data_IF_546353720219
#
_entry.id   IF_546353720219
#
_cell.length_a   1.000
_cell.length_b   1.000
_cell.length_c   1.000
_cell.angle_alpha   90.00
_cell.angle_beta   90.00
_cell.angle_gamma   90.00
#
_symmetry.space_group_name_H-M   'P 1'
#
loop_
_entity.id
_entity.type
_entity.pdbx_description
1 polymer ?
#
# COMPACT_ATOMS: atom_id res chain seq x y z
N UNK A 1 -19.07 4.17 9.40
CA UNK A 1 -18.41 3.33 9.26
C UNK A 1 -17.05 2.34 8.98
N UNK A 2 -16.30 2.28 8.78
CA UNK A 2 -15.42 1.32 7.70
C UNK A 2 -16.03 0.10 7.22
N UNK A 3 -15.68 -0.02 6.04
CA UNK A 3 -16.61 -1.33 5.05
C UNK A 3 -14.91 -1.82 4.23
N UNK A 4 -14.56 -2.59 5.91
CA UNK A 4 -13.00 -3.57 5.34
C UNK A 4 -14.23 -4.94 4.15
N UNK A 5 -15.09 -4.92 3.86
CA UNK A 5 -15.03 -5.80 3.43
C UNK A 5 -15.41 -5.58 1.67
N UNK A 6 -15.51 -3.85 1.71
CA UNK A 6 -15.21 -3.26 0.15
C UNK A 6 -14.69 -4.27 -0.51
N UNK A 7 -14.78 -4.40 -1.89
CA UNK A 7 -14.22 -4.88 -3.21
C UNK A 7 -14.45 -3.94 -4.55
N UNK A 8 -13.55 -3.41 -5.04
CA UNK A 8 -14.25 -3.04 -6.33
C UNK A 8 -14.47 -3.83 -7.03
N UNK A 9 -15.10 -3.57 -8.05
CA UNK A 9 -15.45 -4.60 -9.57
C UNK A 9 -14.36 -4.94 -10.34
N UNK A 10 -13.19 -3.97 -10.27
CA UNK A 10 -12.22 -3.93 -11.29
C UNK A 10 -11.36 -3.04 -10.92
N UNK A 11 -10.15 -2.85 -11.22
CA UNK A 11 -8.97 -1.62 -10.76
C UNK A 11 -8.76 -0.87 -12.08
N UNK A 12 -9.45 -1.48 -13.23
CA UNK A 12 -8.75 -1.45 -14.73
C UNK A 12 -10.35 -0.49 -15.09
N UNK A 13 -10.23 0.69 -15.48
CA UNK A 13 -10.75 1.44 -16.57
C UNK A 13 -10.94 1.57 -18.06
N UNK A 14 -9.72 0.85 -18.46
CA UNK A 14 -9.77 0.32 -20.01
C UNK A 14 -8.15 1.61 -20.52
N UNK A 15 -7.92 2.09 -19.45
CA UNK A 15 -6.68 3.22 -19.58
C UNK A 15 -5.27 2.58 -19.59
N UNK A 16 -5.13 1.57 -18.86
CA UNK A 16 -3.58 0.64 -19.54
C UNK A 16 -3.72 -0.14 -18.36
N UNK A 17 -2.79 -1.24 -18.22
CA UNK A 17 -2.56 -2.74 -17.53
C UNK A 17 -2.11 -2.10 -16.22
N UNK A 18 -1.78 -1.16 -15.92
CA UNK A 18 -1.27 -0.93 -14.53
C UNK A 18 -2.35 0.52 -13.80
N UNK A 19 -2.70 0.52 -12.29
CA UNK A 19 -2.77 1.00 -11.66
C UNK A 19 -2.41 1.44 -10.42
N UNK A 20 -2.85 2.73 -9.93
CA UNK A 20 -2.08 3.46 -8.28
C UNK A 20 -2.86 3.05 -7.41
N UNK A 21 -2.97 1.81 -6.84
CA UNK A 21 -3.96 1.24 -5.66
C UNK A 21 -3.82 2.38 -4.16
N UNK A 22 -3.10 2.41 -4.10
CA UNK A 22 -2.80 3.75 -2.96
C UNK A 22 -1.33 4.43 -2.61
N UNK A 23 -1.27 5.35 -2.31
CA UNK A 23 0.03 6.00 -1.81
C UNK A 23 0.13 6.21 -0.50
N UNK A 24 0.82 6.18 0.09
CA UNK A 24 1.79 6.01 1.74
C UNK A 24 2.66 6.89 1.77
N UNK A 25 2.88 7.80 3.10
CA UNK A 25 3.40 8.99 3.29
C UNK A 25 3.50 8.95 4.54
N UNK A 26 4.68 8.94 5.06
CA UNK A 26 5.94 8.63 5.94
C UNK A 26 6.43 10.21 6.32
N UNK A 27 5.38 10.96 7.09
CA UNK A 27 6.31 12.17 7.73
C UNK A 27 7.08 12.36 8.77
N UNK A 28 7.24 10.89 9.61
CA UNK A 28 7.94 11.01 10.80
C UNK A 28 9.19 10.60 10.07
N UNK A 29 9.38 10.40 9.34
CA UNK A 29 10.74 9.66 8.29
C UNK A 29 11.93 10.78 8.09
N UNK A 30 12.94 10.33 7.79
CA UNK A 30 13.99 11.75 7.64
C UNK A 30 13.57 12.44 6.54
N UNK A 31 13.18 11.78 5.40
CA UNK A 31 13.14 12.78 4.00
C UNK A 31 11.54 12.65 3.53
N UNK A 32 10.48 12.13 4.57
CA UNK A 32 8.88 12.31 4.22
C UNK A 32 9.00 11.33 3.15
N UNK A 33 9.63 9.93 3.30
CA UNK A 33 9.58 8.70 2.84
C UNK A 33 7.96 9.07 2.01
N UNK A 34 8.05 8.48 0.88
CA UNK A 34 6.63 7.98 0.49
C UNK A 34 7.02 6.56 -0.86
N UNK A 35 5.85 5.63 -0.46
CA UNK A 35 6.12 4.00 -1.16
C UNK A 35 4.46 4.38 -1.67
N UNK A 36 4.56 4.00 -3.21
CA UNK A 36 2.99 3.82 -3.53
C UNK A 36 3.08 2.31 -4.53
N UNK A 37 1.76 1.40 -4.28
CA UNK A 37 1.06 0.66 -4.28
C UNK A 37 0.79 0.21 -6.01
N UNK A 38 1.17 -0.79 -6.36
CA UNK A 38 0.60 -0.72 -8.06
C UNK A 38 -0.02 -2.22 -8.19
N UNK A 39 -0.89 -1.94 -8.77
CA UNK A 39 -1.58 -3.44 -9.61
C UNK A 39 -1.71 -3.28 -10.63
N UNK A 40 -0.97 -4.53 -11.41
CA UNK A 40 -0.61 -5.03 -12.99
C UNK A 40 -1.64 -5.72 -13.34
N UNK A 41 -1.90 -6.16 -14.37
CA UNK A 41 -2.99 -7.28 -15.07
C UNK A 41 -2.42 -7.91 -15.55
N UNK A 42 -1.93 -9.14 -15.57
CA UNK A 42 -1.30 -10.08 -16.95
C UNK A 42 -2.03 -11.33 -16.53
N UNK A 43 -2.60 -11.40 -17.55
CA UNK A 43 -3.26 -13.15 -17.77
C UNK A 43 -4.36 -13.24 -17.10
N UNK A 44 -5.07 -12.40 -16.25
CA UNK A 44 -6.06 -12.56 -15.27
C UNK A 44 -6.15 -12.17 -14.08
N UNK A 45 -4.68 -12.51 -13.63
CA UNK A 45 -4.43 -12.25 -12.58
C UNK A 45 -4.10 -10.74 -12.06
N UNK A 46 -4.04 -10.26 -11.08
CA UNK A 46 -3.46 -8.95 -10.48
C UNK A 46 -2.42 -9.45 -10.23
N UNK A 47 -1.34 -8.33 -10.09
CA UNK A 47 0.24 -8.70 -9.66
C UNK A 47 0.43 -6.91 -8.73
N UNK A 48 1.04 -7.10 -7.43
CA UNK A 48 1.33 -6.07 -6.73
C UNK A 48 3.06 -5.84 -6.64
N UNK A 49 2.74 -4.51 -6.80
CA UNK A 49 4.65 -4.02 -6.66
C UNK A 49 4.10 -2.56 -5.55
N UNK A 50 5.24 -2.92 -5.00
CA UNK A 50 5.80 -1.57 -3.78
C UNK A 50 6.88 -0.51 -4.74
N UNK A 51 6.70 0.37 -5.23
CA UNK A 51 7.71 1.50 -5.34
C UNK A 51 7.74 2.40 -4.44
N UNK A 52 9.16 2.71 -3.72
CA UNK A 52 9.97 3.62 -3.10
C UNK A 52 10.97 4.68 -3.86
N UNK A 53 11.79 5.55 -3.25
CA UNK A 53 12.54 6.35 -4.04
C UNK A 53 13.88 5.75 -4.19
N UNK A 54 14.17 4.42 -3.16
CA UNK A 54 15.22 4.05 -3.01
C UNK A 54 15.49 2.83 -4.10
N UNK A 55 14.54 2.25 -4.77
CA UNK A 55 14.15 1.54 -5.40
C UNK A 55 14.57 -0.23 -4.88
N UNK A 56 14.09 -0.15 -3.56
CA UNK A 56 13.96 -1.08 -2.39
C UNK A 56 13.02 -2.42 -3.14
N UNK A 57 13.28 -3.80 -3.24
CA UNK A 57 12.73 -4.67 -3.40
C UNK A 57 11.57 -5.13 -2.04
N UNK A 58 10.62 -4.26 -2.39
CA UNK A 58 9.32 -4.64 -1.39
C UNK A 58 8.59 -5.37 -1.37
N UNK A 59 8.42 -6.29 -0.43
CA UNK A 59 8.20 -7.65 -0.11
C UNK A 59 6.20 -7.37 -0.17
N UNK A 60 5.51 -7.84 -0.89
CA UNK A 60 4.01 -7.67 -0.50
C UNK A 60 2.98 -8.80 -0.31
N UNK A 61 2.53 -8.95 0.96
CA UNK A 61 1.66 -10.19 1.09
C UNK A 61 0.14 -9.87 0.66
N UNK A 62 -0.86 -10.18 -0.05
CA UNK A 62 -0.43 -11.27 -1.03
C UNK A 62 0.25 -10.26 -2.46
N UNK A 63 1.16 -11.38 -3.37
CA UNK A 63 2.18 -10.90 -4.49
C UNK A 63 0.75 -10.60 -5.10
N UNK A 64 -0.02 -11.31 -5.23
CA UNK A 64 -0.61 -11.54 -6.31
C UNK A 64 -2.17 -11.85 -6.17
N UNK A 65 -3.29 -11.97 -7.15
CA UNK A 65 -4.12 -12.71 -6.73
C UNK A 65 -5.41 -12.28 -8.31
N UNK A 66 -6.18 -13.24 -7.97
CA UNK A 66 -7.16 -13.29 -9.20
C UNK A 66 -8.76 -12.27 -9.29
N UNK A 67 -8.93 -11.82 -8.19
CA UNK A 67 -9.64 -10.60 -7.80
C UNK A 67 -9.17 -9.50 -7.16
N UNK A 68 -9.90 -8.04 -7.42
CA UNK A 68 -9.27 -7.23 -6.73
C UNK A 68 -9.35 -7.23 -5.03
N UNK A 69 -8.07 -6.59 -4.80
CA UNK A 69 -8.43 -7.03 -3.10
C UNK A 69 -9.97 -6.39 -2.19
N UNK A 70 -9.79 -6.43 -1.09
CA UNK A 70 -10.70 -6.57 0.14
C UNK A 70 -10.08 -5.26 0.45
N UNK A 71 -10.76 -4.14 0.82
CA UNK A 71 -9.81 -2.92 1.85
C UNK A 71 -9.53 -3.97 3.02
N UNK A 72 -9.74 -4.78 3.99
CA UNK A 72 -9.01 -5.30 4.85
C UNK A 72 -8.04 -5.96 3.91
N UNK A 73 -7.72 -6.86 2.85
CA UNK A 73 -6.61 -7.28 2.13
C UNK A 73 -5.18 -6.22 2.00
N UNK A 74 -6.37 -5.25 1.03
CA UNK A 74 -4.94 -4.03 0.87
C UNK A 74 -4.28 -3.63 2.05
N UNK A 75 -5.19 -3.38 3.60
CA UNK A 75 -4.51 -3.04 4.90
C UNK A 75 -3.61 -4.19 5.39
N UNK A 76 -3.77 -5.23 5.18
CA UNK A 76 -2.92 -6.26 5.82
C UNK A 76 -1.77 -6.62 4.73
N UNK A 77 -2.15 -5.81 3.35
CA UNK A 77 -0.63 -6.68 2.61
C UNK A 77 0.03 -4.61 3.18
N UNK A 78 -0.48 -3.58 3.43
CA UNK A 78 0.33 -2.61 3.64
C UNK A 78 0.88 -2.48 4.94
N UNK A 79 0.55 -3.66 6.30
CA UNK A 79 1.14 -3.65 7.29
C UNK A 79 1.92 -4.75 7.66
N UNK A 80 2.17 -5.49 6.67
CA UNK A 80 3.11 -6.86 6.60
C UNK A 80 4.06 -6.42 4.88
N UNK A 81 4.26 -4.93 4.66
CA UNK A 81 5.23 -4.89 3.80
C UNK A 81 6.63 -5.38 4.69
N UNK A 82 7.69 -5.71 3.73
CA UNK A 82 8.73 -6.40 4.09
C UNK A 82 9.73 -6.05 3.59
N UNK A 83 11.34 -6.23 3.91
CA UNK A 83 12.44 -5.91 2.38
C UNK A 83 13.20 -7.06 3.08
N UNK A 84 14.41 -7.38 2.16
CA UNK A 84 15.57 -8.14 2.32
C UNK A 84 16.58 -7.17 3.23
N UNK A 85 17.00 -7.29 4.79
CA UNK A 85 17.78 -6.06 5.09
C UNK A 85 19.20 -6.39 4.42
N UNK A 86 19.42 -7.08 3.87
CA UNK A 86 21.07 -6.98 3.25
C UNK A 86 20.99 -6.59 1.93
N UNK A 87 19.60 -5.98 1.64
CA UNK A 87 19.60 -5.33 0.30
C UNK A 87 18.97 -3.80 0.79
N UNK A 88 18.37 -3.49 1.81
CA UNK A 88 17.76 -2.35 2.21
C UNK A 88 18.82 -0.99 2.11
N UNK A 89 18.05 -0.33 1.39
CA UNK A 89 18.28 1.35 1.83
C UNK A 89 17.82 2.14 2.31
N UNK A 90 17.84 3.44 2.33
CA UNK A 90 17.08 4.66 2.77
C UNK A 90 16.28 4.54 4.26
N UNK A 91 16.87 3.66 5.29
CA UNK A 91 16.07 3.01 6.23
C UNK A 91 14.88 2.52 5.82
N UNK A 92 14.38 2.00 4.86
CA UNK A 92 13.15 1.70 4.71
C UNK A 92 12.57 0.58 5.86
N UNK A 93 13.20 -0.13 6.30
CA UNK A 93 12.59 -0.91 7.63
C UNK A 93 11.90 0.02 8.60
N UNK A 94 12.50 0.87 9.18
CA UNK A 94 12.24 2.00 10.14
C UNK A 94 10.78 2.76 9.15
N UNK A 95 11.15 3.07 8.04
CA UNK A 95 9.61 3.92 7.23
C UNK A 95 8.85 2.49 7.45
N UNK A 96 8.93 1.00 7.03
CA UNK A 96 7.97 0.20 7.07
C UNK A 96 7.19 -0.24 8.50
N UNK A 97 7.90 0.00 9.48
CA UNK A 97 7.75 0.03 11.32
C UNK A 97 6.81 1.14 10.98
N UNK A 98 6.68 1.96 10.76
CA UNK A 98 5.84 3.65 10.79
C UNK A 98 4.35 3.13 10.40
N UNK A 99 3.31 4.39 10.51
CA UNK A 99 2.05 4.31 10.06
C UNK A 99 1.54 5.66 9.23
N UNK A 100 1.23 4.89 7.72
CA UNK A 100 1.62 5.72 6.64
C UNK A 100 0.05 6.69 7.24
N UNK A 101 0.41 7.95 6.02
CA UNK A 101 -0.54 8.62 5.84
C UNK A 101 -0.97 8.16 4.43
N UNK A 102 -2.59 7.89 4.01
CA UNK A 102 -2.65 6.91 2.95
C UNK A 102 -3.54 7.53 2.39
N UNK A 103 -3.43 7.66 0.93
CA UNK A 103 -4.44 7.98 0.00
C UNK A 103 -4.53 7.05 -0.79
N UNK A 104 -5.88 6.59 -1.51
CA UNK A 104 -6.48 5.69 -2.54
C UNK A 104 -7.54 6.34 -3.11
N UNK A 105 -7.72 6.34 -4.37
CA UNK A 105 -8.73 6.95 -4.93
C UNK A 105 -9.87 5.61 -5.31
N UNK A 106 -9.54 4.42 -5.20
CA UNK A 106 -9.81 3.03 -5.46
C UNK A 106 -10.72 3.03 -3.97
N UNK A 107 -10.34 2.45 -2.92
CA UNK A 107 -10.37 2.13 -1.89
C UNK A 107 -10.59 3.71 -0.51
N UNK A 108 -11.98 4.08 -1.01
CA UNK A 108 -11.78 5.51 -0.01
C UNK A 108 -11.82 5.69 1.92
N UNK A 109 -11.91 4.20 2.11
CA UNK A 109 -11.90 4.20 3.90
C UNK A 109 -10.30 3.80 4.14
N UNK A 110 -9.27 3.94 3.19
CA UNK A 110 -8.28 3.58 3.55
C UNK A 110 -7.55 4.94 4.09
N UNK A 111 -7.83 5.62 3.79
CA UNK A 111 -7.15 6.84 4.71
C UNK A 111 -7.91 6.91 6.17
N UNK A 112 -9.05 6.86 6.29
CA UNK A 112 -9.98 6.89 7.64
C UNK A 112 -9.31 6.15 8.42
N UNK A 113 -8.97 4.88 7.80
CA UNK A 113 -8.41 3.73 8.54
C UNK A 113 -6.98 4.42 9.09
N UNK A 114 -6.26 4.50 8.60
CA UNK A 114 -4.63 4.65 8.78
C UNK A 114 -4.93 6.36 9.27
N UNK A 115 -5.88 7.09 9.35
CA UNK A 115 -6.09 8.29 10.19
C UNK A 115 -6.58 8.05 11.40
N UNK A 116 -7.27 7.02 11.75
CA UNK A 116 -7.91 6.49 12.98
C UNK A 116 -7.00 5.99 13.58
N UNK A 117 -5.67 5.09 12.80
CA UNK A 117 -4.85 4.59 13.90
C UNK A 117 -3.59 5.30 14.02
N UNK A 118 -3.69 6.17 13.29
CA UNK A 118 -2.40 7.61 13.88
C UNK A 118 -2.74 8.23 14.71
N UNK A 119 -3.53 8.76 14.97
CA UNK A 119 -4.64 9.22 15.92
C UNK A 119 -4.61 8.29 17.42
N UNK A 120 -4.88 6.94 17.39
CA UNK A 120 -4.47 6.01 18.21
C UNK A 120 -2.96 5.74 19.09
N UNK A 121 -2.05 6.04 18.32
CA UNK A 121 -1.05 6.04 18.33
C UNK A 121 -0.23 7.32 18.70
N UNK A 122 -0.93 8.53 18.99
CA UNK A 122 -0.66 10.03 19.26
C UNK A 122 0.08 10.57 18.38
N UNK A 123 -0.06 10.14 17.07
CA UNK A 123 0.49 10.59 15.86
C UNK A 123 -0.45 11.57 15.24
N UNK A 124 -0.38 13.03 15.01
CA UNK A 124 -1.11 14.06 14.84
C UNK A 124 -1.15 14.26 13.41
#
# INVERSE_FOLDING_TARGET
>A
MINFNYRPESYFNGTGPNTLLCKLSYPESQWGEEISIYANALDGVYYYEAVDFYGNEIKLNPEKSDQPLTLQELIFMTETMDVDPKSAQGNIELTLSGIPLAESLIYNHLEVYFAEKRKTFGMI
#
